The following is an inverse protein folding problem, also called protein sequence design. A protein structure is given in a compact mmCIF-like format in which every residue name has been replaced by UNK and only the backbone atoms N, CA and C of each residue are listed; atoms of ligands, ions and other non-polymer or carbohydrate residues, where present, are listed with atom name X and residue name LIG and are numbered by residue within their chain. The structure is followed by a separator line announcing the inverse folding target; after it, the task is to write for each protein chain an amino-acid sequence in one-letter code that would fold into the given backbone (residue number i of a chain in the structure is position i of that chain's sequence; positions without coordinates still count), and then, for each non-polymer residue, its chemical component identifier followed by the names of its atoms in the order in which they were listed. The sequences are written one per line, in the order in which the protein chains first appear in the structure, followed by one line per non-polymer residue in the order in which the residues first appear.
data_IF_228167498932
#
_entry.id   IF_228167498932
#
_cell.length_a   1.000
_cell.length_b   1.000
_cell.length_c   1.000
_cell.angle_alpha   90.00
_cell.angle_beta   90.00
_cell.angle_gamma   90.00
#
_symmetry.space_group_name_H-M   'P 1'
#
loop_
_entity.id
_entity.type
_entity.pdbx_description
1 polymer ?
#
# COMPACT_ATOMS: atom_id res chain seq x y z
N UNK A 1 42.21 34.77 -13.06
CA UNK A 1 41.38 33.62 -12.44
C UNK A 1 40.02 34.18 -12.20
N UNK A 2 39.00 33.67 -13.01
CA UNK A 2 37.50 34.47 -12.78
C UNK A 2 36.81 33.49 -12.51
N UNK A 3 36.30 33.08 -11.33
CA UNK A 3 35.65 32.16 -10.44
C UNK A 3 33.96 32.25 -10.85
N UNK A 4 33.84 31.19 -11.53
CA UNK A 4 32.19 31.45 -12.06
C UNK A 4 31.68 30.59 -10.51
N UNK A 5 30.70 30.95 -9.91
CA UNK A 5 29.78 30.67 -9.09
C UNK A 5 29.07 30.41 -9.54
N UNK A 6 28.61 28.78 -9.71
CA UNK A 6 26.97 28.20 -10.43
C UNK A 6 26.08 28.70 -8.99
N UNK A 7 25.45 29.43 -9.18
CA UNK A 7 23.90 29.16 -8.83
C UNK A 7 23.12 28.08 -9.14
N UNK A 8 23.19 27.22 -8.22
CA UNK A 8 22.15 26.37 -8.32
C UNK A 8 21.08 26.47 -7.98
N UNK A 9 20.00 27.19 -8.40
CA UNK A 9 18.26 27.55 -8.37
C UNK A 9 17.93 25.80 -7.91
N UNK A 10 17.60 25.70 -6.47
CA UNK A 10 16.63 24.36 -6.64
C UNK A 10 15.24 25.42 -6.22
N UNK A 11 14.80 24.72 -7.97
CA UNK A 11 13.31 24.83 -8.03
C UNK A 11 13.14 24.02 -7.14
N UNK A 12 12.14 23.83 -5.70
CA UNK A 12 11.56 24.10 -5.27
C UNK A 12 9.52 23.87 -5.99
N UNK A 13 9.66 23.00 -6.75
CA UNK A 13 8.38 22.76 -7.19
C UNK A 13 7.50 22.71 -5.78
N UNK A 14 6.69 23.95 -5.52
CA UNK A 14 5.51 23.46 -3.94
C UNK A 14 4.67 22.88 -4.98
N UNK A 15 4.74 21.61 -4.58
CA UNK A 15 3.54 20.88 -5.11
C UNK A 15 2.14 21.33 -4.08
N UNK A 16 1.47 21.97 -5.12
CA UNK A 16 0.06 22.21 -4.52
C UNK A 16 -0.33 20.58 -4.08
N UNK A 17 -0.70 20.71 -2.85
CA UNK A 17 -1.36 19.71 -2.55
C UNK A 17 -2.53 19.61 -3.04
N UNK A 18 -2.96 18.79 -3.71
CA UNK A 18 -4.73 18.72 -4.10
C UNK A 18 -5.20 17.87 -3.36
N UNK A 19 -5.99 18.72 -2.45
CA UNK A 19 -7.29 17.98 -1.52
C UNK A 19 -8.78 18.28 -1.98
N UNK A 20 -9.38 16.54 -2.20
CA UNK A 20 -10.90 16.74 -2.36
C UNK A 20 -11.34 16.12 -0.99
N UNK A 21 -12.29 17.26 -1.12
CA UNK A 21 -13.28 16.51 0.13
C UNK A 21 -14.16 15.77 0.41
N UNK A 22 -14.21 14.32 0.59
CA UNK A 22 -15.35 13.75 0.15
C UNK A 22 -16.13 13.77 1.09
N UNK A 23 -16.53 14.40 2.21
CA UNK A 23 -17.30 14.17 3.56
C UNK A 23 -17.31 15.81 4.45
N UNK A 24 -18.07 16.54 3.80
CA UNK A 24 -17.79 17.73 5.13
C UNK A 24 -18.99 17.70 5.98
N UNK A 25 -19.26 18.15 7.06
CA UNK A 25 -19.98 18.00 7.87
C UNK A 25 -19.80 18.01 9.61
N UNK A 26 -20.55 17.66 10.28
CA UNK A 26 -20.05 16.73 11.84
C UNK A 26 -21.43 16.19 11.98
N UNK A 27 -21.40 14.65 11.60
CA UNK A 27 -21.75 13.42 11.94
C UNK A 27 -21.43 12.65 13.17
N UNK A 28 -22.20 12.54 14.16
CA UNK A 28 -21.93 11.53 15.26
C UNK A 28 -21.71 10.16 14.70
N UNK A 29 -20.67 9.60 14.75
CA UNK A 29 -20.27 8.25 14.43
C UNK A 29 -20.35 7.74 15.59
N UNK A 30 -20.90 6.38 15.31
CA UNK A 30 -21.04 5.34 16.75
C UNK A 30 -21.61 3.60 16.09
N UNK A 31 -21.42 2.66 16.90
CA UNK A 31 -22.06 1.69 16.26
C UNK A 31 -23.54 1.33 16.40
N UNK A 32 -24.30 2.24 17.11
CA UNK A 32 -25.78 2.47 17.35
C UNK A 32 -26.19 2.90 15.96
N UNK A 33 -25.38 4.24 15.87
CA UNK A 33 -26.25 5.56 14.83
C UNK A 33 -25.21 5.19 13.14
N UNK A 34 -24.26 4.48 13.54
CA UNK A 34 -23.93 3.88 11.95
C UNK A 34 -22.66 5.12 11.81
N UNK A 35 -22.15 4.80 10.60
CA UNK A 35 -20.82 5.01 10.12
C UNK A 35 -21.43 6.49 8.96
N UNK A 36 -20.13 7.06 8.26
CA UNK A 36 -20.41 8.02 7.05
C UNK A 36 -19.90 6.78 6.13
N UNK A 37 -21.00 6.53 5.16
CA UNK A 37 -21.01 6.30 3.80
C UNK A 37 -20.38 6.99 2.77
N UNK A 38 -19.31 7.03 1.88
CA UNK A 38 -19.02 7.97 1.10
C UNK A 38 -19.05 7.02 -0.28
N UNK A 39 -19.62 7.97 -1.61
CA UNK A 39 -20.18 6.83 -2.54
C UNK A 39 -19.05 6.54 -3.62
N UNK A 40 -18.89 5.44 -3.98
CA UNK A 40 -18.23 5.24 -4.65
C UNK A 40 -17.73 5.88 -5.98
N UNK A 41 -18.43 6.77 -6.35
CA UNK A 41 -17.55 7.19 -7.52
C UNK A 41 -17.12 8.78 -7.42
N UNK A 42 -16.91 9.22 -5.98
CA UNK A 42 -16.23 10.14 -5.26
C UNK A 42 -14.76 9.60 -5.35
N UNK A 43 -14.23 8.57 -5.76
CA UNK A 43 -13.17 7.86 -6.04
C UNK A 43 -12.58 7.20 -7.03
N UNK A 44 -13.46 7.77 -8.21
CA UNK A 44 -13.24 7.23 -9.64
C UNK A 44 -11.77 8.46 -10.19
N UNK A 45 -11.18 8.68 -9.68
CA UNK A 45 -9.90 9.24 -9.86
C UNK A 45 -8.61 9.57 -8.97
N UNK A 46 -9.20 8.52 -8.17
CA UNK A 46 -8.09 8.17 -6.84
C UNK A 46 -6.83 7.14 -7.35
N UNK A 47 -5.63 7.34 -6.71
CA UNK A 47 -4.57 6.39 -7.58
C UNK A 47 -4.14 5.95 -6.26
N UNK A 48 -3.22 4.97 -6.13
CA UNK A 48 -2.16 4.72 -4.95
C UNK A 48 -0.99 5.48 -4.68
N UNK A 49 -0.94 5.62 -3.62
CA UNK A 49 -0.22 6.58 -2.53
C UNK A 49 -0.61 8.35 -2.29
N UNK A 50 -2.08 8.32 -2.54
CA UNK A 50 -2.72 9.45 -2.11
C UNK A 50 -3.53 8.66 -0.35
N UNK A 51 -3.60 9.59 0.11
CA UNK A 51 -4.24 9.62 1.55
C UNK A 51 -5.35 10.16 1.54
N UNK A 52 -6.08 8.76 2.99
CA UNK A 52 -7.28 9.40 3.31
C UNK A 52 -6.98 10.17 4.28
N UNK A 53 -7.56 11.11 4.81
CA UNK A 53 -7.64 11.96 6.11
C UNK A 53 -8.76 11.97 6.57
N UNK A 54 -9.34 11.79 7.57
CA UNK A 54 -10.41 11.61 8.95
C UNK A 54 -9.67 12.66 9.55
N UNK A 55 -11.27 14.03 9.94
CA UNK A 55 -11.06 14.33 10.83
C UNK A 55 -11.97 13.98 12.20
N UNK A 56 -11.74 14.57 13.46
CA UNK A 56 -12.47 13.62 14.24
C UNK A 56 -12.48 15.00 15.53
N UNK A 57 -13.12 14.73 16.09
CA UNK A 57 -13.78 15.42 18.00
C UNK A 57 -14.43 14.31 17.93
N UNK A 58 -14.68 15.10 19.66
CA UNK A 58 -15.03 14.36 20.90
C UNK A 58 -14.99 13.10 21.08
N UNK A 59 -13.78 12.46 20.54
CA UNK A 59 -13.56 11.13 20.97
C UNK A 59 -13.02 10.63 22.19
N UNK A 60 -13.76 9.70 22.35
CA UNK A 60 -13.89 8.88 24.37
C UNK A 60 -12.36 8.61 23.98
N UNK A 61 -11.93 8.10 25.17
CA UNK A 61 -10.39 8.05 25.88
C UNK A 61 -10.16 6.37 24.40
N UNK A 62 -9.18 6.02 23.74
CA UNK A 62 -8.77 5.03 23.04
C UNK A 62 -10.31 3.94 22.44
N UNK A 63 -10.91 4.86 21.92
CA UNK A 63 -12.16 4.48 21.14
C UNK A 63 -11.37 3.78 19.77
N UNK A 64 -12.31 2.72 19.03
CA UNK A 64 -11.67 2.04 18.15
C UNK A 64 -12.27 2.93 16.71
N UNK A 65 -12.04 2.59 15.61
CA UNK A 65 -11.91 3.38 14.52
C UNK A 65 -11.89 2.58 13.66
N UNK A 66 -12.56 2.41 11.87
CA UNK A 66 -12.01 1.16 11.22
C UNK A 66 -12.34 2.13 10.01
N UNK A 67 -11.95 2.03 8.87
CA UNK A 67 -12.01 1.71 7.66
C UNK A 67 -12.86 1.16 6.34
N UNK A 68 -13.54 0.75 6.37
CA UNK A 68 -14.64 -0.57 5.73
C UNK A 68 -14.77 -0.25 4.64
N UNK A 69 -15.11 -0.63 3.78
CA UNK A 69 -16.11 -0.80 2.24
C UNK A 69 -17.23 -2.40 2.46
N UNK A 70 -18.34 -1.83 2.28
CA UNK A 70 -19.16 -2.80 2.58
C UNK A 70 -18.81 -3.78 3.82
N UNK A 71 -18.65 -3.22 4.53
CA UNK A 71 -18.68 -3.98 6.03
C UNK A 71 -17.33 -4.92 5.94
N UNK A 72 -16.11 -5.33 5.06
CA UNK A 72 -15.51 -5.19 4.93
C UNK A 72 -14.34 -4.46 4.98
N UNK A 73 -13.25 -5.01 6.11
CA UNK A 73 -11.80 -4.08 5.90
C UNK A 73 -11.55 -3.40 4.84
N UNK A 74 -10.58 -2.09 4.82
CA UNK A 74 -10.47 -1.63 3.58
C UNK A 74 -8.98 -2.65 3.40
N UNK A 75 -8.56 -3.11 1.87
CA UNK A 75 -7.40 -3.42 1.83
C UNK A 75 -6.10 -2.77 2.02
N UNK A 76 -5.22 -3.08 3.14
CA UNK A 76 -3.84 -2.52 3.66
C UNK A 76 -4.42 -1.97 4.65
N UNK A 77 -5.45 -1.44 5.39
CA UNK A 77 -5.98 -0.70 6.57
C UNK A 77 -5.73 -2.09 7.68
N UNK A 78 -5.04 -1.20 9.07
CA UNK A 78 -5.34 -1.48 10.18
C UNK A 78 -6.41 -2.14 10.63
N UNK A 79 -6.58 -3.45 11.30
CA UNK A 79 -7.59 -3.77 11.89
C UNK A 79 -8.35 -2.46 12.57
N UNK A 80 -8.00 -2.03 13.84
CA UNK A 80 -8.41 -0.99 14.20
C UNK A 80 -6.93 -0.07 14.62
N UNK A 81 -7.69 1.33 14.58
CA UNK A 81 -6.93 2.38 14.97
C UNK A 81 -7.49 3.22 16.26
N UNK A 82 -7.06 3.26 17.30
CA UNK A 82 -7.31 3.80 18.60
C UNK A 82 -7.23 5.29 18.41
N UNK A 83 -8.53 6.20 18.34
CA UNK A 83 -8.36 7.33 18.46
C UNK A 83 -9.08 7.94 19.66
N UNK A 84 -8.33 9.19 20.16
CA UNK A 84 -9.08 9.82 20.93
C UNK A 84 -8.64 11.06 21.13
N UNK A 85 -10.09 12.25 21.90
CA UNK A 85 -9.90 13.30 22.03
C UNK A 85 -10.15 14.20 20.45
N UNK A 86 -9.41 14.86 19.61
CA UNK A 86 -9.46 16.05 18.67
C UNK A 86 -8.80 16.24 17.89
N UNK A 87 -8.15 15.13 17.08
CA UNK A 87 -7.23 14.80 15.80
C UNK A 87 -7.68 14.48 14.52
N UNK A 88 -6.76 13.79 13.98
CA UNK A 88 -7.13 13.93 12.41
C UNK A 88 -6.34 11.85 12.72
N UNK A 89 -7.12 11.49 11.33
CA UNK A 89 -6.27 9.75 11.15
C UNK A 89 -6.02 9.34 9.79
N UNK A 90 -4.94 9.19 9.68
CA UNK A 90 -4.53 9.32 7.87
C UNK A 90 -4.10 7.81 7.65
N UNK A 91 -4.42 7.44 6.76
CA UNK A 91 -4.58 6.17 5.70
C UNK A 91 -3.92 6.38 4.54
N UNK A 92 -2.63 6.05 4.15
CA UNK A 92 -1.88 6.00 2.75
C UNK A 92 -2.93 4.38 2.14
N UNK A 93 -3.38 4.74 0.64
CA UNK A 93 -4.15 3.88 0.00
C UNK A 93 -2.97 2.83 -1.33
N UNK A 94 -2.92 1.56 -0.68
CA UNK A 94 -2.42 0.32 -1.83
C UNK A 94 -3.57 0.59 -2.95
N UNK A 95 -3.00 -0.10 -4.14
CA UNK A 95 -3.58 -0.37 -5.42
C UNK A 95 -4.79 -0.92 -4.97
N UNK A 96 -5.04 -2.06 -3.96
CA UNK A 96 -5.94 -2.76 -3.58
C UNK A 96 -6.84 -1.98 -2.95
N UNK A 97 -6.67 -0.72 -2.27
CA UNK A 97 -7.44 -0.12 -1.48
C UNK A 97 -8.21 0.81 -2.82
N UNK A 98 -7.45 1.66 -3.26
CA UNK A 98 -8.06 2.18 -4.89
C UNK A 98 -8.67 1.59 -5.17
N UNK A 99 -8.85 -0.11 -6.04
CA UNK A 99 -9.79 -1.24 -6.34
C UNK A 99 -10.94 -1.16 -5.60
N UNK A 100 -10.77 -1.35 -4.14
CA UNK A 100 -11.84 -1.20 -3.63
C UNK A 100 -12.45 -0.55 -3.60
N UNK A 101 -12.32 1.52 -3.24
CA UNK A 101 -12.86 2.11 -2.64
C UNK A 101 -13.81 2.72 -4.32
N UNK A 102 -12.96 2.42 -5.32
CA UNK A 102 -13.75 2.48 -6.52
C UNK A 102 -14.59 1.63 -7.06
N UNK A 103 -14.94 0.47 -6.49
CA UNK A 103 -15.76 -0.49 -6.49
C UNK A 103 -16.78 -0.18 -5.72
N UNK A 104 -16.34 -0.42 -4.45
CA UNK A 104 -17.69 -0.01 -3.04
C UNK A 104 -17.83 1.15 -2.30
N UNK A 105 -16.73 2.67 -2.62
CA UNK A 105 -16.81 3.06 -1.63
C UNK A 105 -16.28 3.17 -0.24
N UNK A 106 -16.36 4.20 0.63
CA UNK A 106 -15.65 3.88 2.09
C UNK A 106 -17.25 3.86 2.96
N UNK A 107 -16.59 3.21 3.98
CA UNK A 107 -17.67 3.17 5.10
C UNK A 107 -16.38 3.88 6.39
N UNK A 108 -16.53 4.81 7.15
CA UNK A 108 -15.87 5.25 8.20
C UNK A 108 -16.77 5.04 9.43
N UNK A 109 -16.67 4.24 10.29
CA UNK A 109 -17.16 3.59 11.08
C UNK A 109 -15.95 3.37 12.74
N UNK A 110 -17.14 3.80 13.79
CA UNK A 110 -15.96 3.47 15.20
C UNK A 110 -17.31 3.79 16.15
N UNK A 111 -16.29 3.61 17.20
CA UNK A 111 -17.29 3.95 18.61
C UNK A 111 -17.19 5.23 19.17
N UNK A 112 -18.35 5.92 18.92
CA UNK A 112 -18.81 7.58 19.84
C UNK A 112 -17.36 8.69 19.40
N UNK A 113 -17.50 9.27 17.82
CA UNK A 113 -16.86 10.43 17.72
C UNK A 113 -17.64 11.50 17.07
N UNK A 114 -17.18 12.03 16.88
CA UNK A 114 -17.85 12.94 15.49
C UNK A 114 -16.95 13.42 14.33
N UNK A 115 -17.33 12.93 13.33
CA UNK A 115 -16.29 13.11 12.33
C UNK A 115 -16.63 14.59 11.39
N UNK A 116 -15.92 15.57 11.38
CA UNK A 116 -16.00 16.68 10.82
C UNK A 116 -15.74 16.87 9.39
N UNK A 117 -14.51 16.09 8.90
CA UNK A 117 -14.19 16.20 7.30
C UNK A 117 -13.64 14.61 6.86
N UNK A 118 -13.80 14.22 6.30
CA UNK A 118 -12.74 13.40 5.16
C UNK A 118 -12.50 13.82 3.98
N UNK A 119 -11.32 13.92 3.40
CA UNK A 119 -10.75 14.30 2.76
C UNK A 119 -9.30 13.00 1.62
N UNK A 120 -9.68 13.18 0.69
CA UNK A 120 -8.58 12.15 -0.18
C UNK A 120 -7.49 13.47 -0.40
N UNK A 121 -6.32 13.21 -0.27
CA UNK A 121 -4.97 14.31 -0.12
C UNK A 121 -3.97 13.42 -1.21
N UNK A 122 -3.26 14.39 -2.19
CA UNK A 122 -2.19 13.87 -2.76
C UNK A 122 -1.28 14.28 -2.63
N UNK A 123 -0.13 13.28 -1.86
CA UNK A 123 0.96 14.11 -0.77
C UNK A 123 2.32 13.47 -1.96
N UNK A 124 2.01 12.93 -2.74
CA UNK A 124 3.11 12.33 -3.95
C UNK A 124 4.05 11.17 -3.04
N UNK A 125 3.38 10.63 -2.14
CA UNK A 125 4.01 9.28 -1.72
C UNK A 125 4.39 8.14 -2.88
N UNK A 126 5.42 8.00 -2.87
CA UNK A 126 6.17 7.01 -4.01
C UNK A 126 6.07 5.65 -4.02
N UNK A 127 5.25 4.82 -4.13
CA UNK A 127 4.72 3.29 -4.10
C UNK A 127 6.12 2.53 -4.36
N UNK A 128 6.49 1.73 -3.61
CA UNK A 128 7.07 0.61 -3.62
C UNK A 128 6.89 -0.21 -5.19
N UNK A 129 8.02 -0.73 -5.61
CA UNK A 129 8.19 -1.78 -6.76
C UNK A 129 8.00 -3.01 -6.09
N UNK A 130 6.40 -4.02 -6.79
CA UNK A 130 6.12 -5.10 -6.30
C UNK A 130 4.59 -4.92 -6.07
N UNK A 131 3.85 -5.86 -4.94
CA UNK A 131 2.23 -5.53 -4.50
C UNK A 131 2.33 -4.94 -2.92
N UNK A 132 1.71 -3.42 -3.10
CA UNK A 132 2.34 -2.81 -1.68
C UNK A 132 0.85 -3.66 -0.77
N UNK A 133 1.27 -4.05 0.23
CA UNK A 133 -0.18 -4.89 0.95
C UNK A 133 -0.44 -3.80 2.63
N UNK A 134 0.37 -2.64 2.68
CA UNK A 134 0.19 -1.63 3.12
C UNK A 134 1.55 -1.19 3.22
N UNK A 135 0.51 0.46 3.35
CA UNK A 135 1.62 1.93 3.15
C UNK A 135 1.14 2.90 4.15
N UNK A 136 1.88 3.68 4.89
CA UNK A 136 1.83 4.75 5.85
C UNK A 136 2.84 4.49 6.87
N UNK A 137 2.78 4.85 8.23
CA UNK A 137 3.63 5.18 8.89
C UNK A 137 3.06 4.82 10.25
N UNK A 138 3.99 3.11 10.75
CA UNK A 138 3.76 2.82 11.89
C UNK A 138 5.34 2.54 12.80
N UNK A 139 4.65 3.28 14.05
CA UNK A 139 6.05 3.49 14.92
C UNK A 139 6.85 2.17 15.70
N UNK A 140 7.42 1.34 14.78
CA UNK A 140 7.72 0.22 15.68
C UNK A 140 8.75 0.17 16.89
N UNK A 141 8.56 0.02 17.57
CA UNK A 141 9.32 0.29 18.85
C UNK A 141 9.39 -1.79 19.76
N UNK A 142 9.55 -1.95 20.82
CA UNK A 142 9.82 -3.76 21.43
C UNK A 142 8.22 -4.19 21.73
N UNK A 143 8.17 -5.13 20.76
CA UNK A 143 6.77 -5.77 20.79
C UNK A 143 6.00 -5.09 20.25
N UNK A 144 6.24 -3.94 19.73
CA UNK A 144 4.60 -3.35 18.86
C UNK A 144 4.91 -4.74 17.63
N UNK A 145 3.00 -4.54 17.41
CA UNK A 145 2.54 -5.06 16.20
C UNK A 145 1.47 -4.49 15.20
N UNK A 146 1.61 -4.41 14.05
CA UNK A 146 1.09 -4.20 13.01
C UNK A 146 0.15 -5.23 12.79
N UNK A 147 -1.19 -4.40 13.06
CA UNK A 147 -2.20 -6.08 12.32
C UNK A 147 -2.91 -5.23 11.18
N UNK A 148 -2.99 -6.49 10.22
CA UNK A 148 -3.28 -6.23 8.76
C UNK A 148 -4.17 -7.20 8.16
N UNK A 149 -5.75 -6.49 7.99
CA UNK A 149 -6.43 -7.18 7.26
C UNK A 149 -5.69 -7.76 5.91
N UNK A 150 -5.78 -9.21 5.36
CA UNK A 150 -5.35 -9.88 4.34
C UNK A 150 -6.39 -9.77 3.45
N UNK A 151 -7.49 -10.19 3.64
CA UNK A 151 -8.77 -10.02 2.61
C UNK A 151 -8.72 -9.43 1.86
N UNK A 152 -8.32 -8.55 1.24
CA UNK A 152 -8.02 -7.86 0.15
C UNK A 152 -6.81 -8.55 -0.96
N UNK A 153 -6.16 -9.26 -0.24
CA UNK A 153 -5.29 -9.72 -0.99
C UNK A 153 -4.87 -11.43 -1.07
N UNK A 154 -6.35 -11.79 -1.31
CA UNK A 154 -7.55 -12.96 -1.47
C UNK A 154 -7.22 -13.53 -3.06
N UNK A 155 -6.94 -12.78 -3.74
CA UNK A 155 -6.73 -12.84 -5.49
C UNK A 155 -5.72 -13.06 -5.35
N UNK A 156 -4.42 -12.88 -4.67
CA UNK A 156 -2.98 -12.84 -4.56
C UNK A 156 -2.96 -14.15 -4.83
N UNK A 157 -2.00 -14.20 -5.79
CA UNK A 157 -1.69 -15.69 -6.08
C UNK A 157 0.19 -15.77 -5.47
N UNK A 158 -0.67 -16.27 -4.62
CA UNK A 158 0.96 -16.77 -3.38
C UNK A 158 2.34 -17.55 -3.45
N UNK A 159 1.64 -18.56 -4.65
CA UNK A 159 2.90 -19.31 -5.47
C UNK A 159 3.90 -18.46 -5.88
N UNK A 160 3.58 -17.19 -6.48
CA UNK A 160 4.81 -16.15 -7.30
C UNK A 160 5.89 -15.38 -6.33
N UNK A 161 5.08 -15.46 -5.00
CA UNK A 161 5.53 -14.47 -3.93
C UNK A 161 6.51 -15.24 -4.01
N UNK A 162 7.86 -14.00 -3.52
CA UNK A 162 9.53 -14.75 -3.32
C UNK A 162 9.77 -14.53 -2.27
N UNK A 163 9.31 -13.29 -1.91
CA UNK A 163 9.65 -12.60 -0.40
C UNK A 163 8.72 -11.39 -0.37
N UNK A 164 9.29 -11.13 0.98
CA UNK A 164 8.13 -9.81 1.49
C UNK A 164 9.04 -8.64 2.19
N UNK A 165 8.89 -7.71 1.81
CA UNK A 165 10.00 -6.48 2.19
C UNK A 165 9.15 -5.23 2.97
N UNK A 166 9.89 -4.91 4.53
CA UNK A 166 9.42 -4.00 5.13
C UNK A 166 10.12 -2.40 5.08
N UNK A 167 10.09 -1.88 4.65
CA UNK A 167 10.58 -0.57 4.34
C UNK A 167 10.63 0.05 5.59
N UNK A 168 11.55 0.92 5.51
CA UNK A 168 11.68 1.64 6.85
C UNK A 168 12.79 2.97 7.09
N UNK A 169 12.57 3.85 8.23
CA UNK A 169 13.68 5.11 7.65
C UNK A 169 15.15 4.47 8.42
N UNK A 170 15.03 3.80 9.25
CA UNK A 170 15.65 2.94 10.46
C UNK A 170 16.60 1.47 9.28
N UNK A 171 16.23 1.45 7.85
CA UNK A 171 16.72 0.42 7.43
C UNK A 171 18.10 -0.43 7.83
N UNK A 172 18.46 -1.52 7.86
CA UNK A 172 19.73 -1.60 9.49
C UNK A 172 19.41 -1.93 10.63
N UNK A 173 18.37 -0.96 11.06
CA UNK A 173 18.25 -1.62 12.38
C UNK A 173 17.55 -3.14 12.40
N UNK A 174 18.65 -3.59 13.34
CA UNK A 174 18.94 -5.36 14.12
C UNK A 174 17.25 -5.73 14.90
N UNK A 175 16.57 -6.34 13.53
CA UNK A 175 15.17 -6.34 14.55
C UNK A 175 14.57 -7.98 13.90
N UNK A 176 13.54 -8.92 14.75
CA UNK A 176 13.34 -9.69 13.90
C UNK A 176 12.10 -9.98 13.92
N UNK A 177 11.07 -10.48 13.15
CA UNK A 177 9.44 -10.38 13.10
C UNK A 177 9.16 -11.94 13.38
N UNK A 178 7.77 -11.92 13.99
CA UNK A 178 6.84 -12.68 13.94
C UNK A 178 5.85 -12.26 13.17
N UNK A 179 5.25 -13.36 12.28
CA UNK A 179 4.46 -13.33 11.76
C UNK A 179 3.49 -14.31 12.57
N UNK A 180 2.04 -13.50 12.92
CA UNK A 180 0.94 -14.36 13.91
C UNK A 180 -0.27 -14.12 12.56
N UNK A 181 -0.94 -15.15 12.79
CA UNK A 181 -2.41 -15.25 12.35
C UNK A 181 -3.48 -15.07 13.18
N UNK A 182 -3.07 -14.47 14.99
CA UNK A 182 -3.67 -14.01 15.99
C UNK A 182 -3.01 -14.32 17.12
N UNK A 183 -3.58 -14.06 18.05
CA UNK A 183 -3.31 -13.88 19.37
C UNK A 183 -3.16 -14.97 20.59
N UNK A 184 -2.31 -15.86 20.13
CA UNK A 184 -2.38 -17.76 20.58
C UNK A 184 -1.68 -18.55 20.17
N UNK A 185 -1.57 -18.99 21.03
CA UNK A 185 -0.48 -20.27 20.96
C UNK A 185 -0.98 -21.14 19.31
N UNK A 186 -0.14 -21.39 19.03
CA UNK A 186 -0.62 -21.79 17.61
C UNK A 186 -0.92 -20.80 16.95
N UNK A 187 -0.86 -20.01 16.53
CA UNK A 187 -1.59 -18.86 15.80
C UNK A 187 -0.32 -18.51 14.83
N UNK A 188 1.26 -18.68 15.17
CA UNK A 188 2.64 -18.57 14.72
C UNK A 188 2.25 -19.07 13.42
N UNK A 189 2.62 -18.46 12.30
CA UNK A 189 2.88 -19.00 11.14
C UNK A 189 4.71 -18.63 10.33
N UNK A 190 5.20 -17.60 11.41
CA UNK A 190 6.75 -17.84 11.25
C UNK A 190 7.47 -17.23 12.63
N UNK A 191 8.32 -18.45 13.23
CA UNK A 191 8.87 -17.77 14.14
C UNK A 191 10.11 -16.76 14.25
N UNK A 192 10.19 -15.94 14.66
CA UNK A 192 11.73 -15.02 14.87
C UNK A 192 12.31 -14.92 13.57
N UNK A 193 11.88 -14.57 12.63
CA UNK A 193 12.75 -15.01 11.56
C UNK A 193 13.78 -13.75 11.47
N UNK A 194 14.92 -14.22 10.89
CA UNK A 194 15.99 -13.18 10.34
C UNK A 194 15.93 -12.63 9.54
N UNK A 195 15.71 -11.65 8.88
CA UNK A 195 15.89 -10.78 7.72
C UNK A 195 17.36 -10.70 6.77
N UNK A 196 17.44 -10.24 6.12
CA UNK A 196 18.33 -9.62 4.75
C UNK A 196 18.38 -8.37 5.15
N UNK A 197 19.37 -7.20 5.12
CA UNK A 197 19.33 -5.80 4.82
C UNK A 197 19.44 -5.71 3.40
N UNK A 198 18.39 -4.37 2.93
CA UNK A 198 18.12 -4.02 1.58
C UNK A 198 18.69 -2.75 1.73
N UNK A 199 18.73 -2.32 0.36
CA UNK A 199 18.70 -0.32 0.42
C UNK A 199 17.03 0.14 0.76
N UNK A 200 17.50 0.74 2.00
CA UNK A 200 15.97 1.29 2.66
C UNK A 200 15.10 0.20 3.26
N UNK A 201 15.36 -1.19 3.41
CA UNK A 201 14.08 -2.09 3.31
C UNK A 201 15.42 -3.28 4.30
N UNK A 202 14.19 -4.29 5.11
CA UNK A 202 14.87 -5.60 5.29
C UNK A 202 13.69 -6.74 4.60
N UNK A 203 14.12 -7.37 4.33
CA UNK A 203 13.78 -8.46 3.66
C UNK A 203 13.85 -10.20 3.86
N UNK A 204 12.59 -10.27 3.86
CA UNK A 204 12.00 -11.89 4.69
C UNK A 204 11.88 -12.65 3.23
N UNK A 205 12.57 -13.79 2.89
CA UNK A 205 12.13 -14.92 2.05
C UNK A 205 10.89 -15.73 2.46
N UNK A 206 10.51 -15.93 1.41
CA UNK A 206 8.95 -16.85 1.61
C UNK A 206 9.61 -18.30 1.42
N UNK A 207 9.28 -19.17 2.34
CA UNK A 207 9.60 -20.75 2.29
C UNK A 207 8.10 -21.01 2.17
N UNK A 208 8.00 -22.35 1.58
CA UNK A 208 6.85 -23.19 0.99
C UNK A 208 5.58 -22.83 2.31
N UNK A 209 6.01 -23.40 3.41
CA UNK A 209 5.27 -23.35 4.64
C UNK A 209 4.82 -21.75 5.23
N UNK A 210 5.63 -21.19 4.93
CA UNK A 210 5.14 -19.33 5.21
C UNK A 210 3.97 -19.21 4.33
N UNK A 211 4.53 -19.05 2.68
CA UNK A 211 3.44 -19.16 1.33
C UNK A 211 2.07 -19.68 1.82
N UNK A 212 2.07 -20.85 2.14
CA UNK A 212 0.87 -21.25 2.64
C UNK A 212 -0.09 -20.99 3.72
N UNK A 213 0.69 -20.60 4.58
CA UNK A 213 0.25 -19.71 6.19
C UNK A 213 -0.29 -18.83 6.05
N UNK A 214 0.39 -17.90 4.90
CA UNK A 214 -0.14 -16.10 5.05
C UNK A 214 -1.00 -16.03 3.92
N UNK A 215 -1.04 -17.15 2.82
CA UNK A 215 -2.48 -17.49 2.17
C UNK A 215 -3.39 -17.70 2.70
N UNK A 216 -4.02 -18.64 3.62
CA UNK A 216 -4.96 -18.98 4.43
C UNK A 216 -4.89 -17.94 5.61
N UNK A 217 -4.55 -17.26 5.98
CA UNK A 217 -5.08 -15.94 7.25
C UNK A 217 -5.58 -14.84 6.33
N UNK A 218 -6.51 -14.83 7.27
CA UNK A 218 -7.91 -13.82 7.10
C UNK A 218 -6.72 -12.31 7.11
N UNK A 219 -5.90 -12.11 8.29
CA UNK A 219 -5.24 -10.77 8.32
C UNK A 219 -3.56 -11.96 8.92
N UNK A 220 -2.69 -10.13 9.21
CA UNK A 220 -1.23 -10.94 9.16
C UNK A 220 -0.96 -9.78 10.53
N UNK A 221 -0.60 -10.18 11.57
CA UNK A 221 -0.13 -10.21 12.74
C UNK A 221 1.48 -9.74 12.33
N UNK A 222 2.05 -8.56 11.93
CA UNK A 222 3.33 -8.50 12.26
C UNK A 222 3.99 -7.74 13.05
N UNK A 223 4.74 -8.49 14.14
CA UNK A 223 5.45 -8.16 15.38
C UNK A 223 6.59 -8.06 15.35
N UNK A 224 7.08 -6.75 15.82
CA UNK A 224 8.48 -6.70 16.10
C UNK A 224 9.10 -6.72 17.16
N UNK A 225 9.74 -8.48 17.09
CA UNK A 225 9.75 -9.13 18.53
C UNK A 225 11.76 -8.87 18.44
N UNK A 226 11.73 -7.74 19.68
CA UNK A 226 13.27 -7.36 19.63
C UNK A 226 13.16 -6.66 21.34
N UNK A 227 13.90 -6.92 22.32
CA UNK A 227 13.69 -6.82 23.47
C UNK A 227 14.94 -5.40 22.96
N UNK A 228 14.76 -4.23 23.50
CA UNK A 228 15.10 -2.63 23.89
C UNK A 228 15.57 -2.50 22.18
N UNK A 229 14.62 -2.61 21.37
CA UNK A 229 14.18 -2.32 20.12
C UNK A 229 14.28 -0.79 20.22
N UNK A 230 15.66 0.09 19.16
CA UNK A 230 15.07 1.08 19.54
C UNK A 230 14.08 1.62 18.13
N UNK A 231 13.34 2.48 18.58
CA UNK A 231 11.97 2.87 17.76
C UNK A 231 12.29 3.41 16.47
N UNK A 232 11.44 2.98 15.68
CA UNK A 232 11.75 3.52 13.76
C UNK A 232 10.39 3.25 13.32
N UNK A 233 10.34 4.07 12.14
CA UNK A 233 9.34 4.45 11.15
C UNK A 233 9.57 2.83 10.27
N UNK A 234 7.86 1.98 10.30
CA UNK A 234 7.88 1.46 8.68
C UNK A 234 6.93 2.27 8.24
N UNK A 235 7.18 2.18 6.82
CA UNK A 235 6.78 3.14 6.22
C UNK A 235 6.12 2.02 5.11
N UNK A 236 6.52 0.87 4.56
CA UNK A 236 5.67 0.31 3.38
C UNK A 236 6.21 -1.63 3.48
N UNK A 237 4.92 -1.83 3.46
CA UNK A 237 4.74 -3.05 3.26
C UNK A 237 4.63 -3.85 2.19
N UNK A 238 5.61 -4.51 1.28
CA UNK A 238 5.70 -4.74 -0.20
C UNK A 238 5.84 -6.43 0.11
N UNK A 239 4.93 -7.30 -0.79
CA UNK A 239 5.13 -8.11 -1.79
C UNK A 239 5.86 -8.50 -3.05
N UNK A 240 6.93 -9.18 -2.96
CA UNK A 240 8.17 -9.12 -4.32
C UNK A 240 6.98 -10.55 -5.02
N UNK A 241 6.66 -9.97 -6.25
CA UNK A 241 6.78 -11.28 -6.84
C UNK A 241 7.66 -11.89 -7.78
N UNK A 242 7.66 -13.12 -7.89
CA UNK A 242 8.31 -13.82 -9.47
C UNK A 242 8.22 -12.96 -10.54
N UNK A 243 9.23 -12.14 -11.24
CA UNK A 243 9.04 -11.77 -12.23
C UNK A 243 8.01 -12.80 -13.20
N UNK A 244 7.31 -12.28 -13.60
CA UNK A 244 6.76 -13.26 -15.30
C UNK A 244 8.36 -13.02 -16.25
N UNK A 245 8.87 -14.38 -16.02
CA UNK A 245 9.34 -14.10 -17.16
C UNK A 245 8.73 -13.79 -18.78
N UNK A 246 8.67 -12.68 -19.03
CA UNK A 246 8.56 -12.06 -20.39
C UNK A 246 8.92 -13.49 -21.38
N UNK A 247 7.82 -14.31 -22.06
CA UNK A 247 7.97 -15.69 -22.17
C UNK A 247 9.28 -14.99 -23.24
N UNK A 248 10.04 -15.70 -23.02
CA UNK A 248 11.72 -16.12 -23.86
C UNK A 248 11.32 -16.89 -24.99
N UNK A 249 10.24 -16.78 -25.77
CA UNK A 249 9.75 -17.14 -27.08
C UNK A 249 9.82 -16.40 -28.10
N UNK A 250 10.14 -14.94 -28.17
CA UNK A 250 10.88 -14.18 -29.06
C UNK A 250 12.02 -14.06 -29.36
N UNK A 251 12.09 -15.05 -30.30
CA UNK A 251 13.38 -15.41 -30.86
C UNK A 251 14.47 -13.92 -30.81
N UNK A 252 14.76 -13.50 -30.14
CA UNK A 252 15.76 -12.30 -29.97
C UNK A 252 16.71 -11.82 -31.12
N UNK A 253 16.21 -12.58 -32.70
CA UNK A 253 16.70 -12.70 -33.68
C UNK A 253 16.10 -11.99 -34.91
N UNK A 254 14.78 -11.94 -34.23
CA UNK A 254 14.09 -11.02 -35.07
C UNK A 254 13.95 -9.61 -34.88
N UNK A 255 14.71 -8.85 -35.67
CA UNK A 255 14.27 -6.93 -35.45
C UNK A 255 13.24 -6.87 -36.40
N UNK A 256 12.47 -6.94 -35.79
CA UNK A 256 11.34 -5.52 -36.57
C UNK A 256 11.75 -4.48 -36.47
N UNK A 257 11.80 -3.73 -37.06
CA UNK A 257 11.90 -2.68 -38.55
C UNK A 257 10.63 -1.50 -38.40
N UNK A 258 10.49 -0.71 -37.73
CA UNK A 258 9.53 0.38 -37.62
C UNK A 258 9.50 1.32 -38.59
N UNK A 259 9.40 1.71 -39.92
CA UNK A 259 9.03 2.31 -41.08
C UNK A 259 7.64 2.85 -40.86
N UNK A 260 7.95 4.03 -41.44
CA UNK A 260 6.54 5.19 -42.09
C UNK A 260 6.57 5.04 -43.74
N UNK A 261 5.96 4.72 -44.21
CA UNK A 261 5.04 4.82 -45.75
C UNK A 261 4.43 5.64 -46.01
N UNK A 262 3.74 6.35 -46.51
CA UNK A 262 2.94 7.09 -46.82
C UNK A 262 2.35 7.72 -45.88
N UNK A 263 2.47 8.44 -44.66
CA UNK A 263 2.31 8.56 -43.59
C UNK A 263 1.73 7.45 -42.55
N UNK A 264 1.65 6.20 -42.72
CA UNK A 264 1.44 4.99 -41.82
C UNK A 264 2.65 4.58 -40.83
N UNK A 265 2.61 3.79 -39.86
CA UNK A 265 3.55 2.80 -39.27
C UNK A 265 3.75 1.74 -39.65
N UNK A 266 4.28 0.78 -40.26
CA UNK A 266 4.50 -0.16 -40.70
C UNK A 266 5.76 -1.15 -40.10
N UNK A 267 5.09 -1.77 -39.67
CA UNK A 267 6.25 -2.79 -38.81
C UNK A 267 6.68 -4.13 -39.60
N UNK A 268 7.98 -3.72 -40.45
CA UNK A 268 8.80 -5.03 -40.85
C UNK A 268 9.17 -6.05 -39.74
N UNK A 269 8.44 -7.77 -39.70
CA UNK A 269 8.99 -8.60 -39.07
C UNK A 269 9.49 -9.91 -39.86
N UNK A 270 10.27 -10.36 -40.14
CA UNK A 270 10.92 -11.90 -40.96
C UNK A 270 10.75 -11.27 -42.34
N UNK A 271 10.62 -10.36 -43.19
CA UNK A 271 10.22 -9.88 -44.65
C UNK A 271 8.98 -10.11 -44.28
N UNK A 272 7.76 -9.85 -43.13
CA UNK A 272 6.46 -9.42 -43.63
C UNK A 272 5.96 -8.42 -43.07
N UNK A 273 5.01 -7.81 -43.49
CA UNK A 273 4.60 -6.39 -43.12
C UNK A 273 3.16 -6.53 -42.29
N UNK A 274 3.68 -5.51 -41.22
CA UNK A 274 2.18 -5.50 -40.49
C UNK A 274 1.67 -3.84 -40.45
N UNK A 275 0.61 -3.63 -39.96
CA UNK A 275 0.50 -2.57 -39.42
C UNK A 275 0.08 -2.15 -38.27
N UNK A 276 -0.39 -0.87 -37.67
CA UNK A 276 0.23 -0.34 -36.27
C UNK A 276 -0.51 -1.27 -35.45
N UNK A 277 -1.47 -1.94 -36.16
CA UNK A 277 -2.51 -2.87 -34.79
C UNK A 277 -1.99 -4.39 -35.32
N UNK A 278 -1.53 -4.66 -35.74
CA UNK A 278 -0.91 -5.91 -35.75
C UNK A 278 -1.01 -6.65 -37.16
N UNK A 279 -2.29 -6.33 -37.74
CA UNK A 279 -2.70 -6.82 -39.21
C UNK A 279 -1.73 -6.91 -40.05
N UNK A 280 -1.29 -8.54 -40.62
CA UNK A 280 -0.50 -7.87 -42.02
C UNK A 280 -0.88 -7.30 -43.49
N UNK A 281 -0.21 -6.46 -43.82
CA UNK A 281 -0.62 -5.39 -45.10
C UNK A 281 -0.16 -6.69 -46.04
#
# INVERSE_FOLDING_TARGET
MKKLFFLAAAMFAAMTMNATDLFVGNQHVSWDDGGIDIAANLFNDAVAGQHLKVHFTDASDGIEFKLLEVWNHLPGSREAAWISGNGTFEQYLTAAAVDSLKAHGLQVIGANFNCSKVELLDDGHAMKEGLTVWTGFFWADEWSTLELYAEGYNAVDFSKVTSIRFYSEAAGTDYVLNFLKGWGEGEKFADQTAMTDGEGYKELAFTDDLRTAVSEASHWMVQFNKEALNPFNVTDIVLVMEEEQAVDNVNANVKAVKLIENGQIVILKNGVRYNALGAQL
#
